data_IF_615179476299
#
_entry.id   IF_615179476299
#
_cell.length_a   1.000
_cell.length_b   1.000
_cell.length_c   1.000
_cell.angle_alpha   90.00
_cell.angle_beta   90.00
_cell.angle_gamma   90.00
#
_symmetry.space_group_name_H-M   'P 1'
#
loop_
_entity.id
_entity.type
_entity.pdbx_description
1 polymer ?
#
# COMPACT_ATOMS: atom_id res chain seq x y z
N UNK A 1 -3.95 -32.84 7.78
CA UNK A 1 -2.95 -30.95 7.65
C UNK A 1 -3.62 -30.32 8.10
N UNK A 2 -4.05 -29.96 8.90
CA UNK A 2 -4.51 -28.77 9.80
C UNK A 2 -4.39 -27.45 8.92
N UNK A 3 -5.01 -27.02 8.27
CA UNK A 3 -5.40 -25.40 7.72
C UNK A 3 -5.22 -24.37 8.56
N UNK A 4 -3.85 -23.68 9.30
CA UNK A 4 -3.80 -22.93 9.60
C UNK A 4 -5.07 -21.73 9.41
N UNK A 5 -5.77 -21.21 9.79
CA UNK A 5 -6.76 -19.99 9.82
C UNK A 5 -5.84 -18.61 9.97
N UNK A 6 -5.44 -18.40 8.65
CA UNK A 6 -4.63 -17.38 8.55
C UNK A 6 -5.35 -16.00 8.92
N UNK A 7 -5.83 -15.35 9.87
CA UNK A 7 -6.28 -13.99 10.19
C UNK A 7 -5.73 -13.16 9.64
N UNK A 8 -6.34 -12.43 8.76
CA UNK A 8 -6.03 -11.49 7.54
C UNK A 8 -5.70 -10.45 8.18
N UNK A 9 -4.86 -9.85 7.51
CA UNK A 9 -4.73 -8.36 8.02
C UNK A 9 -5.77 -7.55 7.81
N UNK A 10 -6.45 -7.20 7.18
CA UNK A 10 -7.51 -6.86 7.39
C UNK A 10 -8.46 -6.84 8.43
N UNK A 11 -8.48 -8.45 9.41
CA UNK A 11 -9.50 -8.32 10.02
C UNK A 11 -8.73 -8.26 11.41
N UNK A 12 -7.77 -8.35 11.61
CA UNK A 12 -6.45 -8.99 12.74
C UNK A 12 -7.07 -7.61 13.93
N UNK A 13 -6.14 -6.47 13.33
CA UNK A 13 -5.93 -5.68 13.98
C UNK A 13 -6.93 -4.29 14.00
N UNK A 14 -8.45 -4.61 14.30
CA UNK A 14 -9.57 -3.56 14.04
C UNK A 14 -8.55 -2.35 12.75
N UNK A 15 -8.23 -2.45 11.94
CA UNK A 15 -7.85 -1.39 11.45
C UNK A 15 -8.75 -1.06 10.07
N UNK A 16 -9.22 -0.13 9.50
CA UNK A 16 -10.63 0.03 8.85
C UNK A 16 -9.43 0.58 7.25
N UNK A 17 -9.57 -0.27 6.48
CA UNK A 17 -8.90 -0.47 5.20
C UNK A 17 -9.76 0.65 4.17
N UNK A 18 -9.61 1.32 3.04
CA UNK A 18 -8.55 1.74 3.02
C UNK A 18 -8.35 2.86 4.37
N UNK A 19 -6.87 3.05 4.64
CA UNK A 19 -6.44 3.93 5.67
C UNK A 19 -6.88 5.17 5.09
N UNK A 20 -7.69 6.10 6.03
CA UNK A 20 -8.12 7.31 5.44
C UNK A 20 -7.46 8.80 6.45
N UNK A 21 -7.14 8.46 7.02
CA UNK A 21 -6.44 9.30 8.47
C UNK A 21 -5.14 8.70 8.82
N UNK A 22 -4.17 10.20 9.29
CA UNK A 22 -2.74 9.91 9.32
C UNK A 22 -2.60 9.29 10.54
N UNK A 23 -3.56 9.10 11.73
CA UNK A 23 -3.80 8.48 12.84
C UNK A 23 -3.74 6.69 12.53
N UNK A 24 -4.67 6.22 11.21
CA UNK A 24 -4.75 4.98 10.64
C UNK A 24 -3.33 4.42 10.33
N UNK A 25 -3.03 5.69 9.64
CA UNK A 25 -1.56 5.49 8.76
C UNK A 25 -0.59 5.04 10.15
N UNK A 26 -0.21 5.72 10.93
CA UNK A 26 0.97 5.78 12.16
C UNK A 26 0.21 4.53 12.85
N UNK A 27 -0.86 3.75 13.05
CA UNK A 27 -1.48 2.63 13.75
C UNK A 27 -0.56 1.43 12.94
N UNK A 28 -1.19 1.52 11.14
CA UNK A 28 -0.65 0.75 10.39
C UNK A 28 0.79 0.45 10.78
N UNK A 29 1.56 1.58 11.16
CA UNK A 29 2.76 1.76 10.55
C UNK A 29 3.57 0.55 12.14
N UNK A 30 2.90 0.91 12.87
CA UNK A 30 2.85 0.48 14.37
C UNK A 30 3.33 -1.11 14.14
N UNK A 31 1.74 -1.93 13.72
CA UNK A 31 1.59 -3.09 13.34
C UNK A 31 2.98 -3.73 12.54
N UNK A 32 3.40 -2.77 11.55
CA UNK A 32 4.31 -3.07 10.47
C UNK A 32 5.52 -3.48 11.33
N UNK A 33 5.55 -2.83 12.44
CA UNK A 33 6.78 -2.79 13.34
C UNK A 33 7.48 -3.97 14.05
N UNK A 34 6.57 -4.66 14.06
CA UNK A 34 6.45 -6.54 14.12
C UNK A 34 7.11 -7.04 13.08
N UNK A 35 7.76 -8.20 13.06
CA UNK A 35 8.39 -8.78 11.51
C UNK A 35 7.50 -10.12 11.44
N UNK A 36 6.76 -10.94 12.78
CA UNK A 36 5.68 -11.73 12.43
C UNK A 36 4.83 -11.08 11.71
N UNK A 37 4.17 -9.81 12.04
CA UNK A 37 3.25 -9.16 11.28
C UNK A 37 3.70 -8.78 9.66
N UNK A 38 4.60 -8.17 9.78
CA UNK A 38 5.31 -7.91 8.63
C UNK A 38 5.08 -8.43 7.72
N UNK A 39 5.43 -9.84 8.02
CA UNK A 39 6.05 -11.19 7.07
C UNK A 39 4.49 -11.86 6.91
N UNK A 40 3.50 -11.94 7.97
CA UNK A 40 2.15 -11.82 7.04
C UNK A 40 1.53 -11.30 6.03
N UNK A 41 1.84 -10.15 6.58
CA UNK A 41 0.83 -8.80 5.92
C UNK A 41 1.57 -9.29 4.72
N UNK A 42 3.01 -8.98 4.20
CA UNK A 42 3.62 -9.30 2.72
C UNK A 42 3.15 -10.75 2.08
N UNK A 43 2.91 -11.80 3.10
CA UNK A 43 2.41 -12.64 2.44
C UNK A 43 1.02 -12.84 1.66
N UNK A 44 0.24 -12.30 2.79
CA UNK A 44 -1.24 -11.84 2.01
C UNK A 44 -1.10 -10.66 0.64
N UNK A 45 -0.28 -10.04 1.13
CA UNK A 45 -0.31 -8.87 0.29
C UNK A 45 0.28 -9.31 -1.26
N UNK A 46 1.40 -10.33 -1.28
CA UNK A 46 1.61 -10.98 -2.37
C UNK A 46 0.84 -11.54 -3.37
N UNK A 47 -0.43 -12.18 -3.19
CA UNK A 47 -1.14 -12.76 -3.33
C UNK A 47 -2.53 -12.30 -4.25
N UNK A 48 -2.23 -10.87 -4.05
CA UNK A 48 -3.11 -9.68 -4.92
C UNK A 48 -3.03 -9.75 -6.44
N UNK A 49 -1.78 -9.85 -6.44
CA UNK A 49 -1.45 -10.49 -8.12
C UNK A 49 -1.55 -9.42 -9.25
N UNK A 50 -0.98 -9.49 -10.25
CA UNK A 50 -1.20 -8.52 -11.33
C UNK A 50 -0.54 -8.80 -12.57
N UNK A 51 -1.25 -8.36 -13.36
CA UNK A 51 -0.67 -8.83 -15.07
C UNK A 51 0.35 -8.12 -15.45
N UNK A 52 1.23 -6.94 -14.22
CA UNK A 52 2.57 -6.26 -14.25
C UNK A 52 2.66 -5.82 -12.93
N UNK A 53 3.63 -4.35 -12.32
CA UNK A 53 4.36 -4.43 -11.67
C UNK A 53 3.17 -2.74 -11.21
N UNK A 54 2.65 -2.41 -12.41
CA UNK A 54 1.52 -1.17 -11.84
C UNK A 54 0.66 -1.64 -11.43
N UNK A 55 0.45 -2.68 -12.17
CA UNK A 55 -1.10 -2.95 -11.56
C UNK A 55 -1.12 -3.72 -10.53
N UNK A 56 -0.07 -4.40 -9.98
CA UNK A 56 0.24 -5.17 -8.76
C UNK A 56 -0.01 -3.89 -7.61
N UNK A 57 0.82 -2.93 -7.46
CA UNK A 57 0.80 -1.86 -7.16
C UNK A 57 -0.50 -1.20 -7.25
N UNK A 58 -1.57 -0.77 -8.49
CA UNK A 58 -2.25 -0.06 -7.83
C UNK A 58 -3.42 -1.05 -7.24
N UNK A 59 -3.41 -2.44 -7.74
CA UNK A 59 -4.28 -2.83 -6.78
C UNK A 59 -3.85 -3.28 -5.01
N UNK A 60 -2.44 -3.26 -4.12
CA UNK A 60 -2.73 -3.54 -3.33
C UNK A 60 -2.68 -1.97 -2.45
N UNK A 61 -2.06 -0.82 -3.42
CA UNK A 61 -1.90 0.84 -2.74
C UNK A 61 -3.76 0.95 -2.90
N UNK A 62 -4.60 0.53 -3.34
CA UNK A 62 -6.21 1.21 -3.62
C UNK A 62 -6.77 0.48 -2.15
N UNK A 63 -6.23 -1.06 -2.24
CA UNK A 63 -6.85 -1.54 -1.07
C UNK A 63 -6.28 -0.95 0.78
N UNK A 64 -5.07 -0.39 0.44
CA UNK A 64 -4.39 -0.02 1.76
C UNK A 64 -4.61 1.28 2.16
N UNK A 65 -4.47 2.06 0.98
CA UNK A 65 -4.61 3.46 1.51
C UNK A 65 -5.56 4.51 0.24
N UNK A 66 -6.12 5.61 0.84
CA UNK A 66 -6.91 6.62 0.28
C UNK A 66 -6.45 7.59 -0.55
N UNK A 67 -7.34 7.77 -1.77
CA UNK A 67 -6.84 8.99 -2.47
C UNK A 67 -6.84 10.25 -1.47
N UNK A 68 -7.54 10.30 -0.05
CA UNK A 68 -7.26 11.56 0.26
C UNK A 68 -5.72 11.51 1.58
N UNK A 69 -5.55 10.44 1.83
CA UNK A 69 -4.43 10.24 2.14
C UNK A 69 -2.90 10.28 0.76
N UNK A 70 -3.17 8.96 -0.08
CA UNK A 70 -1.63 9.54 -0.95
C UNK A 70 -1.52 10.51 -1.53
N UNK A 71 -2.42 11.73 -1.45
CA UNK A 71 -2.68 12.73 -2.23
C UNK A 71 -1.17 13.81 -1.61
N UNK A 72 -1.24 13.45 -0.24
CA UNK A 72 -0.13 14.37 1.03
C UNK A 72 1.27 13.30 0.77
N UNK A 73 1.50 12.11 -0.34
CA UNK A 73 2.71 11.75 -0.25
C UNK A 73 3.56 11.87 -1.63
N UNK A 74 4.41 11.81 -1.77
CA UNK A 74 5.13 11.22 -2.71
C UNK A 74 6.36 10.57 -2.44
N UNK A 75 7.03 9.29 -3.59
CA UNK A 75 7.71 8.73 -3.28
C UNK A 75 8.90 9.33 -2.24
N UNK A 76 9.88 10.37 -2.87
CA UNK A 76 11.22 11.05 -1.96
C UNK A 76 10.51 11.99 -1.37
N UNK A 77 9.10 12.59 -1.31
CA UNK A 77 8.95 14.01 -0.50
C UNK A 77 8.74 15.23 -0.84
N UNK A 78 8.91 15.21 -2.49
CA UNK A 78 9.22 16.82 -3.23
C UNK A 78 7.73 17.22 -3.06
N UNK A 79 7.99 18.35 -3.66
CA UNK A 79 6.75 19.87 -3.39
C UNK A 79 6.24 20.33 -2.15
N UNK A 80 6.90 19.65 -0.93
CA UNK A 80 5.96 19.95 0.21
C UNK A 80 4.91 18.36 1.25
N UNK A 81 5.03 17.72 0.17
CA UNK A 81 5.00 15.77 0.23
C UNK A 81 5.36 15.42 0.99
N UNK A 82 5.36 14.08 1.86
CA UNK A 82 5.59 13.46 2.89
C UNK A 82 6.09 12.53 2.06
N UNK A 83 7.81 12.42 2.34
CA UNK A 83 8.53 10.90 1.56
C UNK A 83 8.20 9.37 2.12
N UNK A 84 7.39 8.92 1.16
CA UNK A 84 6.27 7.59 1.06
C UNK A 84 7.32 6.47 1.13
N UNK A 85 8.65 6.46 0.81
CA UNK A 85 9.66 5.59 1.13
C UNK A 85 10.29 5.16 2.28
N UNK A 86 9.81 6.83 3.53
CA UNK A 86 10.52 6.15 4.65
C UNK A 86 9.34 5.55 5.93
N UNK A 87 8.10 4.89 4.69
CA UNK A 87 6.90 3.97 5.66
C UNK A 87 7.66 2.63 5.50
N UNK A 88 7.28 2.06 6.59
CA UNK A 88 7.34 0.43 6.08
C UNK A 88 6.23 0.16 5.12
N UNK A 89 5.27 0.26 5.26
CA UNK A 89 4.24 0.31 4.17
C UNK A 89 4.90 0.30 2.69
N UNK A 90 6.04 0.98 2.32
CA UNK A 90 6.70 1.06 1.13
C UNK A 90 8.05 -0.40 1.41
N UNK A 91 8.21 -0.83 2.58
CA UNK A 91 9.31 -1.71 2.28
C UNK A 91 8.07 -3.20 2.03
N UNK A 92 6.96 -2.62 3.01
CA UNK A 92 5.70 -3.57 2.48
C UNK A 92 5.65 -4.47 1.25
N UNK A 93 5.37 -2.97 0.70
CA UNK A 93 5.07 -3.12 -0.86
C UNK A 93 6.17 -4.05 -1.96
N UNK A 94 7.36 -3.36 -1.75
CA UNK A 94 8.39 -4.20 -2.27
C UNK A 94 8.69 -5.66 -1.79
N UNK A 95 8.28 -5.51 -0.74
CA UNK A 95 8.73 -7.34 -0.23
C UNK A 95 7.33 -8.43 -0.92
N UNK A 96 6.30 -7.50 -0.97
CA UNK A 96 5.09 -8.37 -1.53
C UNK A 96 5.21 -8.36 -2.98
N UNK A 97 5.71 -7.30 -3.51
CA UNK A 97 5.71 -7.64 -4.69
C UNK A 97 6.87 -8.47 -5.45
N UNK A 98 8.02 -8.36 -5.03
CA UNK A 98 9.32 -9.18 -5.23
C UNK A 98 9.17 -10.84 -5.07
N UNK A 99 7.70 -11.52 -3.98
CA UNK A 99 7.38 -12.34 -3.62
C UNK A 99 6.45 -12.67 -4.52
N UNK A 100 5.74 -11.95 -5.40
CA UNK A 100 4.66 -12.16 -6.21
C UNK A 100 5.00 -11.59 -7.97
N UNK A 101 6.34 -11.32 -8.24
CA UNK A 101 6.39 -11.09 -9.54
C UNK A 101 8.06 -10.97 -9.64
N UNK A 102 8.61 -11.69 -10.57
CA UNK A 102 9.63 -11.15 -11.02
C UNK A 102 10.08 -9.84 -11.11
N UNK A 103 10.67 -9.03 -10.47
CA UNK A 103 10.45 -7.58 -10.60
C UNK A 103 11.84 -7.04 -9.76
N UNK A 104 12.32 -5.51 -9.67
CA UNK A 104 13.32 -5.14 -8.95
C UNK A 104 12.66 -4.30 -7.88
N UNK A 105 13.07 -4.01 -7.17
CA UNK A 105 12.86 -2.90 -6.42
C UNK A 105 12.63 -1.35 -7.04
N UNK A 106 13.41 -1.11 -7.72
CA UNK A 106 13.15 0.50 -8.43
C UNK A 106 12.14 0.47 -9.60
N UNK A 107 11.81 -0.83 -9.97
CA UNK A 107 10.55 -1.20 -10.82
C UNK A 107 9.12 -0.24 -9.77
N UNK A 108 8.98 -1.25 -8.42
CA UNK A 108 8.33 -1.33 -7.66
C UNK A 108 8.21 0.30 -7.04
N UNK A 109 9.44 0.82 -6.51
CA UNK A 109 9.57 2.57 -6.44
C UNK A 109 9.20 3.07 -7.50
N UNK A 110 9.26 2.90 -9.05
CA UNK A 110 8.52 4.00 -10.21
C UNK A 110 6.90 3.39 -10.28
N UNK A 111 6.26 2.47 -9.81
CA UNK A 111 5.06 2.40 -10.02
C UNK A 111 4.31 3.03 -8.86
N UNK A 112 4.91 2.55 -7.38
CA UNK A 112 4.36 3.95 -6.26
C UNK A 112 4.54 4.68 -6.91
N UNK A 113 5.56 5.30 -7.10
CA UNK A 113 6.03 7.06 -7.58
C UNK A 113 4.97 7.16 -8.76
N UNK A 114 4.40 6.34 -9.68
CA UNK A 114 3.59 6.59 -10.42
C UNK A 114 2.07 6.89 -9.98
N UNK A 115 1.63 5.88 -9.34
CA UNK A 115 0.29 5.91 -8.45
C UNK A 115 0.01 6.95 -7.62
N UNK A 116 1.40 7.31 -6.79
CA UNK A 116 1.19 8.48 -5.78
C UNK A 116 0.81 9.69 -6.55
N UNK A 117 1.52 9.83 -7.71
CA UNK A 117 1.40 11.19 -8.61
C UNK A 117 0.31 11.50 -8.92
N UNK A 118 -0.80 10.48 -9.34
CA UNK A 118 -2.33 10.39 -9.92
C UNK A 118 -3.16 10.78 -9.16
N UNK A 119 -2.81 10.90 -7.54
CA UNK A 119 -3.89 10.64 -6.73
C UNK A 119 -5.12 11.76 -6.38
N UNK A 120 -4.06 13.19 -6.80
CA UNK A 120 -5.10 14.07 -6.96
C UNK A 120 -6.40 13.95 -8.15
N UNK A 121 -6.09 13.26 -9.42
CA UNK A 121 -6.78 12.85 -10.52
C UNK A 121 -7.78 11.73 -10.17
N UNK A 122 -7.22 11.49 -9.57
CA UNK A 122 -7.87 10.17 -8.88
C UNK A 122 -9.30 10.73 -7.92
N UNK A 123 -8.97 11.88 -7.28
CA UNK A 123 -10.09 12.52 -6.28
C UNK A 123 -11.05 13.14 -7.05
N UNK A 124 -10.14 13.60 -7.96
CA UNK A 124 -11.04 14.81 -8.65
C UNK A 124 -12.01 13.94 -9.51
N UNK A 125 -11.68 12.91 -10.13
CA UNK A 125 -12.21 12.38 -10.98
C UNK A 125 -13.60 11.55 -10.36
N UNK A 126 -13.48 11.57 -9.12
CA UNK A 126 -14.61 10.60 -8.27
C UNK A 126 -15.42 11.58 -7.79
N UNK A 127 -15.22 12.97 -7.28
CA UNK A 127 -15.94 13.68 -7.62
C UNK A 127 -16.83 14.30 -8.19
N UNK A 128 -16.32 14.33 -9.51
CA UNK A 128 -16.78 14.50 -10.88
C UNK A 128 -18.19 13.49 -11.09
N UNK A 129 -17.82 11.73 -11.24
CA UNK A 129 -18.26 11.35 -11.41
C UNK A 129 -19.94 10.77 -10.22
N UNK A 130 -19.77 11.02 -9.03
CA UNK A 130 -20.69 10.82 -7.99
C UNK A 130 -20.80 12.69 -7.05
N UNK A 131 -21.50 13.63 -7.78
CA UNK A 131 -21.67 15.00 -7.31
C UNK A 131 -22.56 14.81 -6.17
#
# INVERSE_FOLDING_TARGET
>A
PTQKTQTSLFTKHKLKFPLNTEEDISKFEDVLKSEEEFNAACDELARFGGSNIYNFIKRTLTALLSNEQAKNYSLKGRKGKKPFEKLLLARLLICAAEKSLNTTQKAVEDAICSWLKRAPERLQGYRKKFP
#
